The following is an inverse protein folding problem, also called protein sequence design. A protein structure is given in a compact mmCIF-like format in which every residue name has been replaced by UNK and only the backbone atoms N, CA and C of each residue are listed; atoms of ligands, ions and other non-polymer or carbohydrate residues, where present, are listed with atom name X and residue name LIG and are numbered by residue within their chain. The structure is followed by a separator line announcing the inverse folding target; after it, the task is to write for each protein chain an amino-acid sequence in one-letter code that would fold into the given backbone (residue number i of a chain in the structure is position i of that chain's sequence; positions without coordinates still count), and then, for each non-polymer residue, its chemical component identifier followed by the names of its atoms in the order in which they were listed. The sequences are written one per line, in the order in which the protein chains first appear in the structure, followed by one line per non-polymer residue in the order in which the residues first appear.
data_IF_498880446356
#
_entry.id   IF_498880446356
#
_cell.length_a   1.000
_cell.length_b   1.000
_cell.length_c   1.000
_cell.angle_alpha   90.00
_cell.angle_beta   90.00
_cell.angle_gamma   90.00
#
_symmetry.space_group_name_H-M   'P 1'
#
loop_
_entity.id
_entity.type
_entity.pdbx_description
1 polymer ?
#
# COMPACT_ATOMS: atom_id res chain seq x y z
N UNK A 1 4.35 -18.30 -13.34
CA UNK A 1 3.61 -17.86 -12.23
C UNK A 1 4.42 -16.36 -10.87
N UNK A 2 3.95 -15.16 -10.75
CA UNK A 2 4.34 -15.10 -9.74
C UNK A 2 3.94 -15.02 -8.34
N UNK A 3 4.29 -15.24 -7.42
CA UNK A 3 3.55 -15.70 -5.94
C UNK A 3 4.21 -13.98 -5.42
N UNK A 4 2.35 -13.53 -4.64
CA UNK A 4 2.45 -12.01 -4.04
C UNK A 4 2.03 -12.31 -2.97
N UNK A 5 2.27 -11.96 -1.92
CA UNK A 5 2.53 -12.04 -0.65
C UNK A 5 1.69 -10.28 -0.07
N UNK A 6 0.38 -10.63 0.73
CA UNK A 6 -0.21 -9.41 0.73
C UNK A 6 0.61 -8.77 2.55
N UNK A 7 0.16 -7.88 2.88
CA UNK A 7 1.07 -7.06 3.64
C UNK A 7 0.10 -6.11 4.72
N UNK A 8 -0.22 -6.27 5.53
CA UNK A 8 -1.05 -5.02 6.33
C UNK A 8 0.24 -3.97 7.01
N UNK A 9 0.46 -2.98 5.95
CA UNK A 9 1.26 -1.92 6.78
C UNK A 9 0.71 -1.24 8.27
N UNK A 10 2.05 -1.60 8.85
CA UNK A 10 1.85 -1.23 10.25
C UNK A 10 1.58 -2.14 11.33
N UNK A 11 1.11 -3.04 11.04
CA UNK A 11 0.75 -4.37 12.06
C UNK A 11 1.41 -5.52 12.32
N UNK A 12 1.88 -6.02 13.41
CA UNK A 12 1.55 -5.24 14.63
C UNK A 12 2.14 -4.37 14.88
N UNK A 13 3.33 -3.38 13.76
CA UNK A 13 3.98 -2.33 14.33
C UNK A 13 4.70 -2.06 13.08
N UNK A 14 4.52 -0.87 12.40
CA UNK A 14 5.65 -0.13 11.51
C UNK A 14 6.67 -1.26 11.09
N UNK A 15 7.81 -1.00 12.06
CA UNK A 15 8.80 -2.08 12.25
C UNK A 15 8.85 -3.15 11.77
N UNK A 16 7.90 -3.98 12.40
CA UNK A 16 7.68 -5.66 12.31
C UNK A 16 7.02 -5.72 11.08
N UNK A 17 5.95 -5.25 10.65
CA UNK A 17 5.43 -5.05 9.20
C UNK A 17 6.23 -5.09 7.76
N UNK A 18 7.47 -4.43 8.39
CA UNK A 18 8.50 -4.59 6.97
C UNK A 18 9.93 -5.27 7.53
N UNK A 19 9.55 -5.74 8.53
CA UNK A 19 10.37 -7.31 9.08
C UNK A 19 9.76 -8.39 8.67
N UNK A 20 8.63 -8.60 7.99
CA UNK A 20 7.35 -9.59 7.48
C UNK A 20 8.00 -9.61 5.96
N UNK A 21 7.66 -8.67 5.56
CA UNK A 21 7.64 -8.03 4.18
C UNK A 21 9.04 -8.48 3.33
N UNK A 22 9.99 -8.65 4.56
CA UNK A 22 11.71 -9.22 3.93
C UNK A 22 11.48 -10.82 4.26
N UNK A 23 10.82 -10.95 4.96
CA UNK A 23 10.41 -12.46 5.37
C UNK A 23 9.66 -13.20 4.29
N UNK A 24 8.90 -12.49 3.93
CA UNK A 24 7.88 -13.02 2.75
C UNK A 24 9.04 -13.02 1.10
N UNK A 25 9.71 -12.16 0.88
CA UNK A 25 10.43 -12.56 -0.44
C UNK A 25 11.88 -13.61 0.16
N UNK A 26 12.51 -13.89 1.33
CA UNK A 26 13.05 -14.98 1.81
C UNK A 26 12.30 -16.36 1.21
N UNK A 27 10.85 -16.30 1.94
CA UNK A 27 10.11 -17.36 1.50
C UNK A 27 9.78 -17.91 0.10
N UNK A 28 10.43 -16.68 -0.67
CA UNK A 28 9.90 -17.51 -2.00
C UNK A 28 9.24 -16.27 -2.58
N UNK A 29 8.76 -15.42 -1.77
CA UNK A 29 7.12 -14.78 -2.82
C UNK A 29 8.18 -13.88 -4.05
N UNK A 30 7.58 -13.22 -5.03
CA UNK A 30 8.25 -12.48 -6.25
C UNK A 30 8.00 -11.05 -6.10
N UNK A 31 6.86 -11.06 -4.77
CA UNK A 31 6.68 -9.21 -4.35
C UNK A 31 5.92 -9.60 -3.68
N UNK A 32 5.27 -8.22 -2.99
CA UNK A 32 4.58 -7.49 -1.79
C UNK A 32 3.48 -6.56 -2.27
N UNK A 33 2.04 -7.18 -1.85
CA UNK A 33 0.87 -6.64 -1.89
C UNK A 33 1.60 -4.93 -0.59
N UNK A 34 1.66 -4.14 -0.58
CA UNK A 34 1.49 -3.70 0.65
C UNK A 34 0.60 -2.30 0.85
N UNK A 35 -0.50 -2.56 1.76
CA UNK A 35 -2.01 -2.17 2.20
C UNK A 35 -0.95 -0.77 3.32
N UNK A 36 -1.68 0.35 2.75
CA UNK A 36 -1.54 1.63 3.50
C UNK A 36 -3.00 1.99 4.31
N UNK A 37 -2.73 1.65 5.22
CA UNK A 37 -4.24 1.47 6.45
C UNK A 37 -5.41 2.52 6.60
N UNK A 38 -6.41 3.02 5.82
CA UNK A 38 -7.42 3.65 5.54
C UNK A 38 -8.08 4.28 7.17
N UNK A 39 -8.27 5.42 7.32
CA UNK A 39 -8.98 5.38 8.85
C UNK A 39 -10.20 4.70 8.76
N UNK A 40 -10.88 4.46 7.99
CA UNK A 40 -11.77 3.51 8.06
C UNK A 40 -12.27 2.17 7.04
N UNK A 41 -11.48 1.18 7.47
CA UNK A 41 -11.39 0.14 6.23
C UNK A 41 -12.85 -0.77 6.46
N UNK A 42 -13.78 -0.20 5.87
CA UNK A 42 -14.93 -0.93 5.44
C UNK A 42 -15.29 -1.59 4.20
N UNK A 43 -14.41 -1.80 3.08
CA UNK A 43 -14.30 -2.55 2.36
C UNK A 43 -13.32 -3.70 2.46
N UNK A 44 -13.06 -4.10 3.86
CA UNK A 44 -11.97 -4.79 4.23
C UNK A 44 -12.79 -5.98 5.29
N UNK A 45 -12.51 -7.39 5.23
CA UNK A 45 -12.67 -8.94 6.12
C UNK A 45 -12.33 -8.05 7.11
N UNK A 46 -13.22 -8.58 8.47
CA UNK A 46 -13.06 -8.47 9.81
C UNK A 46 -11.78 -8.34 10.25
N UNK A 47 -11.27 -9.70 10.30
CA UNK A 47 -9.32 -9.67 10.35
C UNK A 47 -8.58 -8.40 10.01
N UNK A 48 -8.82 -8.37 8.51
CA UNK A 48 -7.68 -7.22 7.83
C UNK A 48 -8.14 -5.99 8.30
N UNK A 49 -9.90 -5.40 8.46
CA UNK A 49 -9.71 -4.41 8.88
C UNK A 49 -9.29 -3.92 10.34
N UNK A 50 -9.65 -5.12 11.57
CA UNK A 50 -8.72 -4.83 12.97
C UNK A 50 -7.49 -4.69 13.16
N UNK A 51 -6.74 -5.67 11.30
CA UNK A 51 -5.21 -5.19 11.27
C UNK A 51 -4.79 -3.80 11.37
N UNK A 52 -5.94 -3.18 10.43
CA UNK A 52 -5.58 -1.97 9.75
C UNK A 52 -5.86 -0.56 11.17
N UNK A 53 -6.38 -1.10 12.06
CA UNK A 53 -7.16 -0.44 12.85
C UNK A 53 -6.40 -0.35 14.23
N UNK A 54 -5.86 -1.41 14.56
CA UNK A 54 -4.25 -1.68 15.37
C UNK A 54 -3.24 -0.47 14.78
N UNK A 55 -2.98 -0.80 13.55
CA UNK A 55 -1.39 -0.26 12.53
C UNK A 55 -2.00 1.31 12.98
N UNK A 56 -2.95 2.03 12.89
CA UNK A 56 -3.69 3.56 12.73
C UNK A 56 -3.33 3.73 14.34
N UNK A 57 -3.71 2.99 15.44
CA UNK A 57 -3.63 3.25 16.83
C UNK A 57 -2.24 3.46 17.32
N UNK A 58 -1.46 2.89 16.87
CA UNK A 58 0.19 2.54 17.31
C UNK A 58 0.56 3.56 16.04
N UNK A 59 0.30 4.08 14.48
CA UNK A 59 1.46 5.04 14.13
C UNK A 59 0.09 5.60 13.13
N UNK A 60 -0.01 6.61 13.68
CA UNK A 60 -1.23 7.75 12.55
C UNK A 60 -0.72 8.33 11.66
N UNK A 61 0.81 8.62 11.90
CA UNK A 61 2.11 9.63 10.83
C UNK A 61 1.66 8.99 9.55
N UNK A 62 1.12 9.25 8.51
CA UNK A 62 1.14 8.57 7.32
C UNK A 62 2.93 8.72 6.21
N UNK A 63 3.39 9.27 6.70
CA UNK A 63 4.56 9.96 6.38
C UNK A 63 5.88 8.94 6.67
N UNK A 64 5.46 8.13 7.92
CA UNK A 64 6.47 6.94 8.61
C UNK A 64 5.85 5.81 7.79
N UNK A 65 4.46 5.36 7.38
CA UNK A 65 4.69 4.56 6.43
C UNK A 65 5.35 4.74 5.33
N UNK A 66 5.25 5.77 4.05
CA UNK A 66 5.61 6.26 2.82
C UNK A 66 6.99 5.96 2.82
N UNK A 67 8.07 6.73 4.21
CA UNK A 67 9.03 6.25 4.50
C UNK A 67 9.45 5.06 4.78
N UNK A 68 8.74 4.12 5.23
CA UNK A 68 9.19 2.56 5.64
C UNK A 68 9.27 2.05 4.26
N UNK A 69 7.80 1.84 3.51
CA UNK A 69 7.99 0.98 2.03
C UNK A 69 8.98 1.80 1.27
N UNK A 70 9.24 2.84 1.21
CA UNK A 70 9.96 3.40 0.15
C UNK A 70 12.03 2.79 0.81
N UNK A 71 12.30 2.53 1.88
CA UNK A 71 13.07 2.06 2.57
C UNK A 71 13.16 0.90 2.32
N UNK A 72 12.53 0.15 2.53
CA UNK A 72 12.16 -1.38 2.46
C UNK A 72 12.42 -1.84 0.87
N UNK A 73 11.52 -0.94 -0.24
CA UNK A 73 12.30 -1.25 -1.49
C UNK A 73 13.55 -1.08 -1.71
N UNK A 74 14.04 0.18 -1.44
CA UNK A 74 15.50 0.46 -2.00
C UNK A 74 16.52 -0.47 -1.64
N UNK A 75 15.81 -1.29 -0.36
CA UNK A 75 16.73 -2.43 0.00
C UNK A 75 16.53 -3.89 -1.22
N UNK A 76 15.42 -3.98 -1.86
CA UNK A 76 14.62 -4.67 -2.11
C UNK A 76 14.27 -4.62 -3.71
N UNK A 77 15.01 -4.04 -4.31
CA UNK A 77 15.06 -3.38 -5.62
C UNK A 77 14.49 -4.66 -6.95
N UNK A 78 14.54 -5.76 -6.85
CA UNK A 78 14.11 -6.38 -7.79
C UNK A 78 12.90 -7.05 -7.12
N UNK A 79 12.55 -6.90 -5.80
CA UNK A 79 10.88 -7.48 -5.73
C UNK A 79 10.26 -6.70 -6.13
N UNK A 80 8.81 -7.17 -6.65
CA UNK A 80 7.81 -6.82 -7.62
C UNK A 80 6.79 -5.87 -6.75
N UNK A 81 6.84 -4.45 -6.26
CA UNK A 81 5.64 -4.10 -5.36
C UNK A 81 4.67 -3.30 -5.89
N UNK A 82 3.80 -3.84 -5.10
CA UNK A 82 2.13 -3.08 -5.26
C UNK A 82 1.72 -2.27 -4.09
N UNK A 83 1.37 -1.33 -4.23
CA UNK A 83 0.01 -0.62 -3.24
C UNK A 83 -1.09 -0.57 -3.43
N UNK A 84 -1.67 -0.62 -1.83
CA UNK A 84 -2.97 -0.60 -1.89
C UNK A 84 -3.11 0.27 -1.36
N UNK A 85 -4.20 1.30 -1.49
CA UNK A 85 -4.56 2.53 -1.02
C UNK A 85 -6.10 2.77 -0.97
N UNK A 86 -6.54 3.21 0.12
CA UNK A 86 -8.21 3.79 -0.18
C UNK A 86 -7.70 5.41 -1.01
N UNK A 87 -8.92 5.74 -1.73
CA UNK A 87 -8.94 7.36 -2.11
C UNK A 87 -8.91 8.10 -1.16
N UNK A 88 -9.56 8.25 -0.04
CA UNK A 88 -10.02 8.96 1.11
C UNK A 88 -8.15 9.37 1.76
N UNK A 89 -7.50 8.22 1.72
CA UNK A 89 -6.33 8.09 2.35
C UNK A 89 -5.36 8.94 1.60
N UNK A 90 -5.14 8.13 -0.13
CA UNK A 90 -4.20 9.14 -0.71
C UNK A 90 -4.65 10.52 -0.84
N UNK A 91 -6.13 10.97 -0.97
CA UNK A 91 -5.96 12.40 -0.40
C UNK A 91 -5.65 12.98 0.87
N UNK A 92 -6.00 12.78 1.43
CA UNK A 92 -5.23 12.98 3.48
C UNK A 92 -3.50 12.77 3.40
N UNK A 93 -3.00 11.73 2.60
CA UNK A 93 -1.48 11.92 2.22
C UNK A 93 -1.21 13.33 1.38
N UNK A 94 -2.06 13.61 0.18
CA UNK A 94 -1.80 14.56 -0.93
C UNK A 94 -1.40 13.90 -2.09
N UNK A 95 -2.54 14.41 -3.19
CA UNK A 95 -2.18 13.56 -4.59
C UNK A 95 -0.44 13.57 -5.06
N UNK A 96 0.04 14.80 -5.15
CA UNK A 96 1.56 14.70 -5.55
C UNK A 96 2.40 14.12 -4.68
N UNK A 97 2.30 14.24 -3.30
CA UNK A 97 3.25 13.52 -2.30
C UNK A 97 3.14 12.57 -2.73
N UNK A 98 2.05 11.67 -2.88
CA UNK A 98 1.69 10.54 -2.74
C UNK A 98 2.36 9.72 -4.26
N UNK A 99 1.79 10.65 -5.47
CA UNK A 99 2.45 10.43 -7.01
C UNK A 99 4.51 10.26 -6.44
N UNK A 100 4.65 11.52 -5.95
CA UNK A 100 6.45 11.35 -5.87
C UNK A 100 7.21 9.75 -5.04
N UNK A 101 6.48 9.58 -3.91
CA UNK A 101 6.41 8.26 -3.46
C UNK A 101 6.50 7.31 -3.96
N UNK A 102 5.64 6.88 -5.10
CA UNK A 102 5.32 5.92 -6.17
C UNK A 102 6.41 5.94 -6.97
N UNK A 103 6.56 6.89 -7.62
CA UNK A 103 7.81 6.89 -8.59
C UNK A 103 8.95 6.64 -8.19
N UNK A 104 9.08 7.56 -6.91
CA UNK A 104 10.45 7.39 -5.79
C UNK A 104 10.50 5.62 -5.34
N UNK A 105 9.54 5.35 -5.09
CA UNK A 105 10.00 3.51 -4.66
C UNK A 105 9.81 2.42 -5.57
N UNK A 106 9.93 2.68 -6.54
CA UNK A 106 9.63 1.91 -7.86
C UNK A 106 8.79 1.01 -7.81
N UNK A 107 7.35 1.27 -7.51
CA UNK A 107 6.22 1.04 -7.32
C UNK A 107 5.84 0.21 -8.72
N UNK A 108 5.29 -1.33 -8.80
CA UNK A 108 5.18 -1.68 -10.28
C UNK A 108 3.78 -1.18 -10.63
N UNK A 109 2.79 -1.60 -9.22
CA UNK A 109 1.28 -1.69 -10.13
C UNK A 109 0.23 -0.73 -8.49
N UNK A 110 -0.47 0.11 -8.52
CA UNK A 110 -1.66 0.61 -7.35
C UNK A 110 -2.89 -0.01 -7.40
N UNK A 111 -3.08 -0.91 -6.49
CA UNK A 111 -4.29 -1.01 -6.37
C UNK A 111 -5.45 -0.33 -5.77
N UNK A 112 -5.92 0.61 -6.06
CA UNK A 112 -7.26 1.76 -5.56
C UNK A 112 -8.69 1.26 -5.46
N UNK A 113 -8.68 1.46 -4.04
CA UNK A 113 -9.92 1.13 -3.48
C UNK A 113 -10.66 2.48 -3.76
N UNK A 114 -11.99 2.44 -3.43
CA UNK A 114 -13.19 3.67 -3.75
C UNK A 114 -12.50 5.30 -4.38
N UNK A 115 -11.59 5.01 -5.70
CA UNK A 115 -11.32 6.31 -6.28
C UNK A 115 -12.05 6.74 -6.79
N UNK A 116 -12.16 7.69 -6.97
CA UNK A 116 -13.79 8.46 -8.01
C UNK A 116 -12.59 8.47 -9.61
N UNK A 117 -13.46 8.68 -10.62
CA UNK A 117 -13.17 8.84 -11.79
C UNK A 117 -11.96 10.16 -11.88
N UNK A 118 -12.06 11.27 -11.29
CA UNK A 118 -11.31 12.37 -10.93
C UNK A 118 -9.57 11.74 -10.63
N UNK A 119 -9.94 10.93 -9.29
CA UNK A 119 -8.40 10.42 -8.93
C UNK A 119 -7.45 9.59 -10.00
N UNK A 120 -8.59 8.42 -9.92
CA UNK A 120 -8.57 7.67 -11.49
C UNK A 120 -7.76 8.30 -12.09
N UNK A 121 -7.59 9.03 -13.33
CA UNK A 121 -7.70 9.94 -14.28
C UNK A 121 -6.00 10.67 -14.17
N UNK A 122 -6.21 11.34 -12.95
CA UNK A 122 -5.34 11.80 -12.06
C UNK A 122 -3.74 10.59 -12.35
N UNK A 123 -3.76 9.57 -11.94
CA UNK A 123 -3.29 8.57 -11.59
C UNK A 123 -2.74 8.03 -12.95
N UNK A 124 -3.53 7.87 -13.91
CA UNK A 124 -3.53 7.40 -15.19
C UNK A 124 -2.57 8.62 -16.17
N UNK A 125 -2.82 9.66 -15.76
CA UNK A 125 -2.28 10.54 -16.41
C UNK A 125 -1.00 11.37 -16.16
N UNK A 126 -0.52 10.34 -15.05
CA UNK A 126 1.06 10.36 -14.56
C UNK A 126 1.96 9.59 -14.50
N UNK A 127 0.77 8.56 -15.31
CA UNK A 127 1.76 6.96 -15.67
C UNK A 127 1.60 6.01 -14.92
N UNK A 128 0.87 6.20 -14.06
CA UNK A 128 0.87 4.59 -12.59
C UNK A 128 0.18 4.10 -13.80
N UNK A 129 0.66 2.89 -13.41
CA UNK A 129 0.11 1.22 -13.41
C UNK A 129 -1.07 1.41 -12.39
N UNK A 130 -2.48 0.83 -12.46
CA UNK A 130 -3.75 0.90 -11.46
C UNK A 130 -4.14 -0.34 -12.11
N UNK A 131 -4.95 -1.03 -10.90
CA UNK A 131 -6.31 -1.55 -11.18
C UNK A 131 -7.38 -1.12 -9.74
N UNK A 132 -8.55 -1.08 -10.43
CA UNK A 132 -9.87 -0.54 -9.31
C UNK A 132 -10.23 -1.81 -8.70
N UNK A 133 -10.41 -1.52 -7.49
CA UNK A 133 -11.63 -2.86 -7.02
C UNK A 133 -12.75 -2.69 -7.31
N UNK A 134 -13.66 -3.45 -8.16
CA UNK A 134 -15.26 -3.36 -8.20
C UNK A 134 -15.59 -3.94 -7.22
N UNK A 135 -16.36 -3.06 -6.73
CA UNK A 135 -17.36 -4.31 -5.88
C UNK A 135 -18.67 -4.40 -6.24
N UNK A 136 -18.75 -5.98 -6.13
CA UNK A 136 -20.25 -6.19 -6.95
C UNK A 136 -21.72 -6.08 -5.64
N UNK A 137 -21.59 -5.67 -5.08
CA UNK A 137 -22.97 -5.16 -4.04
C UNK A 137 -22.57 -5.97 -3.05
#
# INVERSE_FOLDING_TARGET
MKLIGYLSCGYPSLEESMRFAGIYLEAGCDGIEMSIPPVDPKYEPDHIAASMQVALSKCSDYNLYLESIQSFQKKNPTAYAMNLIYGETLRLIGIEKYLEFYLASGMAHLLGVNFDAGLTSKMEEAGVSMSATIDFG
#
